data_IF_868776223802
#
_entry.id   IF_868776223802
#
_cell.length_a   1.000
_cell.length_b   1.000
_cell.length_c   1.000
_cell.angle_alpha   90.00
_cell.angle_beta   90.00
_cell.angle_gamma   90.00
#
_symmetry.space_group_name_H-M   'P 1'
#
loop_
_entity.id
_entity.type
_entity.pdbx_description
1 polymer ?
#
# COMPACT_ATOMS: atom_id res chain seq x y z
N UNK A 1 1.25 -11.55 -8.33
CA UNK A 1 1.35 -11.19 -7.39
C UNK A 1 1.78 -13.49 -6.36
N UNK A 2 2.43 -13.43 -5.19
CA UNK A 2 2.84 -15.04 -4.72
C UNK A 2 1.35 -15.60 -4.57
N UNK A 3 1.74 -16.47 -4.69
CA UNK A 3 0.18 -17.24 -4.32
C UNK A 3 0.27 -17.82 -2.95
N UNK A 4 -0.82 -18.23 -2.60
CA UNK A 4 -0.68 -18.98 -0.92
C UNK A 4 -0.20 -20.59 -1.61
N UNK A 5 -0.54 -21.59 -2.51
CA UNK A 5 0.43 -22.24 -3.26
C UNK A 5 1.68 -22.13 -3.05
N UNK A 6 1.81 -21.13 -3.98
CA UNK A 6 3.58 -21.05 -4.27
C UNK A 6 4.49 -21.39 -2.80
N UNK A 7 3.81 -20.28 -1.63
CA UNK A 7 4.19 -20.08 -0.37
C UNK A 7 4.63 -21.54 0.19
N UNK A 8 3.22 -22.13 0.48
CA UNK A 8 3.11 -23.68 0.93
C UNK A 8 4.79 -24.34 0.37
N UNK A 9 4.37 -24.33 -1.15
CA UNK A 9 5.72 -25.35 -1.86
C UNK A 9 6.91 -24.95 -1.25
N UNK A 10 7.14 -23.34 -0.70
CA UNK A 10 8.50 -22.71 -0.52
C UNK A 10 8.68 -23.24 0.61
N UNK A 11 8.06 -23.57 1.48
CA UNK A 11 7.78 -23.99 2.82
C UNK A 11 8.31 -25.58 2.95
N UNK A 12 7.37 -26.09 2.19
CA UNK A 12 7.83 -27.59 2.42
C UNK A 12 9.55 -27.72 1.81
N UNK A 13 10.08 -27.10 0.94
CA UNK A 13 11.39 -27.72 0.44
C UNK A 13 12.66 -26.44 0.99
N UNK A 14 12.19 -25.99 2.27
CA UNK A 14 12.66 -25.11 3.32
C UNK A 14 13.52 -25.80 4.19
N UNK A 15 14.49 -25.37 4.41
CA UNK A 15 15.64 -26.05 5.99
C UNK A 15 15.20 -24.78 6.88
N UNK A 16 14.57 -25.01 8.17
CA UNK A 16 14.50 -23.90 9.04
C UNK A 16 13.17 -23.22 9.25
N UNK A 17 13.33 -21.61 9.50
CA UNK A 17 12.10 -20.81 9.97
C UNK A 17 11.86 -20.49 8.87
N UNK A 18 10.70 -19.60 8.00
CA UNK A 18 10.57 -18.74 7.28
C UNK A 18 9.59 -17.96 8.11
N UNK A 19 9.94 -16.63 7.82
CA UNK A 19 8.83 -15.29 7.95
C UNK A 19 8.40 -14.71 6.64
N UNK A 20 6.81 -14.72 6.62
CA UNK A 20 6.68 -13.79 5.58
C UNK A 20 6.26 -12.84 5.69
N UNK A 21 6.34 -11.78 5.17
CA UNK A 21 5.65 -10.41 5.22
C UNK A 21 5.06 -9.89 4.06
N UNK A 22 3.25 -9.87 4.16
CA UNK A 22 2.72 -9.65 2.56
C UNK A 22 2.21 -8.12 3.23
N UNK A 23 2.86 -7.83 1.51
CA UNK A 23 2.65 -6.06 1.94
C UNK A 23 1.24 -6.02 0.65
N UNK A 24 0.08 -5.71 0.38
CA UNK A 24 -0.82 -5.11 -0.06
C UNK A 24 -1.09 -3.65 0.23
N UNK A 25 -0.84 -3.29 -1.72
CA UNK A 25 -0.66 -1.91 -1.78
C UNK A 25 -2.87 -2.34 -1.84
N UNK A 26 -3.26 -0.97 -1.31
CA UNK A 26 -4.70 -0.69 -1.74
C UNK A 26 -4.74 -0.32 -3.40
N UNK A 27 -6.04 -1.36 -3.57
CA UNK A 27 -5.93 -0.85 -4.85
C UNK A 27 -6.59 0.59 -5.15
N UNK A 28 -6.51 2.01 -6.07
CA UNK A 28 -6.42 2.92 -5.91
C UNK A 28 -8.38 2.85 -6.26
N UNK A 29 -8.98 3.13 -5.45
CA UNK A 29 -10.19 2.98 -5.80
C UNK A 29 -10.96 4.29 -6.59
N UNK A 30 -10.57 5.26 -6.52
CA UNK A 30 -10.21 6.14 -7.69
C UNK A 30 -9.20 6.23 -8.35
N UNK A 31 -8.83 5.90 -9.85
CA UNK A 31 -7.40 6.03 -10.22
C UNK A 31 -8.04 7.94 -10.71
N UNK A 32 -8.76 8.39 -10.77
CA UNK A 32 -8.60 9.88 -11.39
C UNK A 32 -8.62 10.74 -9.77
N UNK A 33 -8.22 10.57 -8.69
CA UNK A 33 -8.05 10.76 -7.25
C UNK A 33 -6.87 10.87 -6.95
N UNK A 34 -5.78 11.24 -8.26
CA UNK A 34 -4.31 11.60 -8.01
C UNK A 34 -4.20 12.57 -7.08
N UNK A 35 -4.07 12.87 -5.72
CA UNK A 35 -3.44 13.71 -4.80
C UNK A 35 -1.80 13.80 -5.22
N UNK A 36 -1.70 15.32 -5.72
CA UNK A 36 -0.52 15.95 -6.48
C UNK A 36 -0.45 17.13 -5.79
N UNK A 37 0.52 17.45 -4.93
CA UNK A 37 0.91 18.80 -4.47
C UNK A 37 1.97 18.99 -4.95
N UNK A 38 2.52 20.39 -5.55
CA UNK A 38 4.45 20.31 -6.10
C UNK A 38 4.73 18.96 -6.54
N UNK A 39 4.01 18.52 -7.87
CA UNK A 39 4.38 17.32 -8.46
C UNK A 39 4.93 16.08 -7.63
N UNK A 40 4.30 16.43 -5.99
CA UNK A 40 4.70 15.06 -5.44
C UNK A 40 3.34 14.28 -5.17
N UNK A 41 3.58 12.95 -5.11
CA UNK A 41 2.29 11.91 -4.96
C UNK A 41 2.37 12.07 -3.61
N UNK A 42 1.15 12.69 -2.83
CA UNK A 42 0.88 12.94 -1.80
C UNK A 42 -0.03 11.75 -0.98
N UNK A 43 -0.31 11.04 0.03
CA UNK A 43 -1.50 10.47 0.92
C UNK A 43 -3.03 11.11 0.12
N UNK A 44 -3.90 10.35 -0.21
CA UNK A 44 -5.28 10.60 -0.48
C UNK A 44 -6.01 11.39 0.54
N UNK A 45 -5.95 10.81 1.62
CA UNK A 45 -6.30 11.24 2.78
C UNK A 45 -6.08 12.82 3.06
N UNK A 46 -5.10 13.62 3.23
CA UNK A 46 -4.11 14.36 2.42
C UNK A 46 -5.07 15.64 2.37
N UNK A 47 -6.03 15.27 1.24
CA UNK A 47 -6.49 15.81 0.20
C UNK A 47 -8.21 15.77 -0.31
N UNK A 48 -8.53 15.22 1.09
CA UNK A 48 -10.31 15.66 1.67
C UNK A 48 -10.05 16.99 2.24
N UNK A 49 -10.74 17.76 1.27
CA UNK A 49 -11.22 18.90 1.83
C UNK A 49 -11.69 18.97 3.15
N UNK A 50 -12.27 17.67 3.81
CA UNK A 50 -13.18 17.30 5.22
C UNK A 50 -11.69 16.60 6.22
N UNK A 51 -10.38 16.69 5.83
CA UNK A 51 -9.44 16.42 6.55
C UNK A 51 -9.21 17.40 7.24
N UNK A 52 -9.30 17.67 8.58
CA UNK A 52 -8.59 18.93 9.04
C UNK A 52 -7.44 18.82 8.75
N UNK A 53 -6.11 17.51 8.61
CA UNK A 53 -5.11 17.72 8.02
C UNK A 53 -5.04 17.93 7.22
N UNK A 54 -5.50 18.02 5.91
CA UNK A 54 -5.66 18.70 4.70
C UNK A 54 -4.70 20.31 4.81
N UNK A 55 -5.58 21.16 5.72
CA UNK A 55 -5.17 22.40 6.04
C UNK A 55 -4.24 22.80 6.61
N UNK A 56 -3.05 21.85 7.19
CA UNK A 56 -2.26 21.98 8.40
C UNK A 56 -0.92 22.37 7.64
N UNK A 57 -1.14 21.62 6.58
CA UNK A 57 0.89 22.22 5.54
C UNK A 57 0.35 23.51 4.75
N UNK A 58 0.37 24.70 5.50
CA UNK A 58 1.11 25.67 4.67
C UNK A 58 2.48 26.18 4.50
#
# INVERSE_FOLDING_TARGET
EISDMDVQELVMKSIGRLTLVRQTFPLPQNTSQRCVRSNHRINTSLCDPKDPKAQMLE
#
